data_IF_609998783448
#
_entry.id   IF_609998783448
#
_cell.length_a   1.000
_cell.length_b   1.000
_cell.length_c   1.000
_cell.angle_alpha   90.00
_cell.angle_beta   90.00
_cell.angle_gamma   90.00
#
_symmetry.space_group_name_H-M   'P 1'
#
loop_
_entity.id
_entity.type
_entity.pdbx_description
1 polymer ?
#
# COMPACT_ATOMS: atom_id res chain seq x y z
N UNK A 1 22.39 -4.99 24.65
CA UNK A 1 22.09 -4.01 24.54
C UNK A 1 21.17 -3.56 22.98
N UNK A 2 20.12 -4.49 22.13
CA UNK A 2 19.97 -3.66 20.94
C UNK A 2 19.26 -2.02 21.24
N UNK A 3 20.12 -1.27 20.67
CA UNK A 3 19.26 0.62 20.76
C UNK A 3 17.95 0.31 20.01
N UNK A 4 16.83 0.40 20.94
CA UNK A 4 15.72 0.56 20.35
C UNK A 4 15.65 1.27 19.13
N UNK A 5 15.33 1.39 17.71
CA UNK A 5 15.18 2.12 16.62
C UNK A 5 14.43 3.70 17.55
N UNK A 6 14.56 4.80 17.10
CA UNK A 6 13.83 6.17 17.15
C UNK A 6 11.95 5.83 16.80
N UNK A 7 11.31 5.79 17.77
CA UNK A 7 9.78 6.04 17.75
C UNK A 7 9.62 7.37 17.34
N UNK A 8 9.25 6.80 15.46
CA UNK A 8 8.89 7.63 14.54
C UNK A 8 7.01 8.26 14.81
N UNK A 9 7.10 9.44 14.87
CA UNK A 9 5.49 9.42 14.68
C UNK A 9 5.07 10.16 13.07
N UNK A 10 4.05 9.38 12.82
CA UNK A 10 3.49 9.38 11.50
C UNK A 10 2.71 10.85 11.32
N UNK A 11 3.55 11.60 10.13
CA UNK A 11 2.83 12.70 10.04
C UNK A 11 1.51 12.85 9.34
N UNK A 12 0.47 12.98 9.09
CA UNK A 12 -0.34 13.24 8.15
C UNK A 12 -0.09 14.33 6.83
N UNK A 13 0.30 14.29 5.32
CA UNK A 13 0.27 15.49 4.91
C UNK A 13 -0.89 15.61 3.72
N UNK A 14 -1.45 16.47 3.44
CA UNK A 14 -2.62 16.40 2.17
C UNK A 14 -1.25 17.11 0.85
N UNK A 15 -1.57 15.53 0.05
CA UNK A 15 -1.46 15.71 -1.60
C UNK A 15 -2.33 15.90 -2.42
N UNK A 16 -2.76 16.85 -2.73
CA UNK A 16 -3.97 17.52 -3.35
C UNK A 16 -3.24 16.88 -5.42
N UNK A 17 -3.48 16.44 -5.84
CA UNK A 17 -2.53 15.59 -6.78
C UNK A 17 -3.28 16.25 -8.49
N UNK A 18 -3.05 17.15 -9.03
CA UNK A 18 -3.62 17.72 -10.08
C UNK A 18 -3.65 16.69 -11.51
N UNK A 19 -5.21 16.14 -11.15
CA UNK A 19 -6.09 15.82 -12.12
C UNK A 19 -6.71 16.40 -12.65
N UNK A 20 -6.97 17.78 -12.68
CA UNK A 20 -7.34 18.14 -14.55
C UNK A 20 -6.74 18.30 -15.11
N UNK A 21 -4.92 18.81 -15.09
CA UNK A 21 -4.23 18.53 -16.38
C UNK A 21 -5.03 16.83 -16.77
N UNK A 22 -4.68 16.86 -18.24
CA UNK A 22 -5.03 15.36 -18.96
C UNK A 22 -3.86 14.15 -18.70
N UNK A 23 -4.17 13.66 -17.68
CA UNK A 23 -3.29 12.00 -17.91
C UNK A 23 -3.90 11.20 -18.62
N UNK A 24 -2.67 10.45 -19.24
CA UNK A 24 -2.35 10.30 -20.52
C UNK A 24 -3.32 8.70 -20.26
N UNK A 25 -3.92 7.94 -21.27
CA UNK A 25 -4.48 6.33 -20.70
C UNK A 25 -3.34 5.61 -20.04
N UNK A 26 -2.17 5.58 -20.98
CA UNK A 26 -1.11 4.91 -20.60
C UNK A 26 -0.21 5.19 -20.13
N UNK A 27 -0.66 6.40 -18.87
CA UNK A 27 0.14 7.00 -18.35
C UNK A 27 1.73 6.43 -17.56
N UNK A 28 1.62 5.39 -17.67
CA UNK A 28 3.51 4.62 -17.90
C UNK A 28 3.92 4.14 -18.57
N UNK A 29 4.56 5.28 -19.59
CA UNK A 29 5.72 5.22 -20.38
C UNK A 29 4.90 4.97 -22.10
N UNK A 30 3.52 5.07 -21.47
CA UNK A 30 2.92 4.64 -22.93
C UNK A 30 2.38 3.08 -22.91
N UNK A 31 2.62 2.48 -21.98
CA UNK A 31 2.74 0.92 -21.96
C UNK A 31 1.31 0.65 -21.35
N UNK A 32 0.31 -0.16 -21.73
CA UNK A 32 -0.96 -0.50 -20.99
C UNK A 32 -0.61 -1.43 -19.92
N UNK A 33 0.50 -2.65 -20.28
CA UNK A 33 0.21 -3.41 -19.04
C UNK A 33 1.09 -2.97 -17.84
N UNK A 34 2.13 -1.86 -17.86
CA UNK A 34 2.66 -1.73 -16.10
C UNK A 34 1.45 -0.72 -15.96
N UNK A 35 0.67 0.28 -17.07
CA UNK A 35 -0.29 0.82 -16.32
C UNK A 35 -1.45 0.56 -15.69
N UNK A 36 -1.75 -0.63 -16.25
CA UNK A 36 -3.05 -1.29 -15.47
C UNK A 36 -2.55 -1.89 -14.45
N UNK A 37 -1.32 -2.71 -14.44
CA UNK A 37 -0.68 -3.58 -13.13
C UNK A 37 -0.56 -2.11 -11.61
N UNK A 38 -0.41 -1.01 -12.12
CA UNK A 38 -0.10 -0.11 -10.86
C UNK A 38 -1.98 0.20 -10.80
N UNK A 39 -2.49 0.64 -11.57
CA UNK A 39 -4.12 1.02 -11.57
C UNK A 39 -4.96 -0.23 -10.82
N UNK A 40 -4.32 -1.34 -11.24
CA UNK A 40 -4.97 -2.76 -10.36
C UNK A 40 -4.97 -2.36 -8.71
N UNK A 41 -3.45 -2.25 -8.21
CA UNK A 41 -3.16 -2.17 -6.63
C UNK A 41 -3.95 -0.88 -6.16
N UNK A 42 -4.22 0.26 -7.16
CA UNK A 42 -4.14 1.59 -6.43
C UNK A 42 -6.00 1.33 -6.12
N UNK A 43 -6.48 0.51 -7.10
CA UNK A 43 -8.17 0.13 -6.95
C UNK A 43 -8.15 -0.61 -5.56
N UNK A 44 -7.65 -1.34 -4.75
CA UNK A 44 -7.59 -1.92 -4.15
C UNK A 44 -6.97 -0.69 -2.12
N UNK A 45 -6.68 0.29 -2.86
CA UNK A 45 -5.55 1.00 -1.17
C UNK A 45 -7.19 1.60 -0.86
N UNK A 46 -7.99 2.42 -1.33
CA UNK A 46 -8.75 3.22 -0.60
C UNK A 46 -9.82 1.96 0.12
N UNK A 47 -10.21 1.84 -0.04
CA UNK A 47 -11.52 0.15 1.06
C UNK A 47 -9.92 -0.78 1.52
N UNK A 48 -9.26 -0.79 1.03
CA UNK A 48 -7.70 -1.24 2.38
C UNK A 48 -7.64 -0.79 3.56
N UNK A 49 -7.11 0.44 3.28
CA UNK A 49 -6.54 2.04 4.09
C UNK A 49 -7.87 1.74 5.21
N UNK A 50 -9.39 2.19 4.68
CA UNK A 50 -10.26 1.87 5.53
C UNK A 50 -10.76 0.83 6.53
N UNK A 51 -10.27 -0.72 5.99
CA UNK A 51 -10.02 -1.65 6.69
C UNK A 51 -9.13 -1.39 7.80
N UNK A 52 -7.82 -1.17 7.42
CA UNK A 52 -6.97 -0.74 8.39
C UNK A 52 -7.07 -0.28 9.26
N UNK A 53 -7.38 1.61 9.59
CA UNK A 53 -8.08 2.48 10.28
C UNK A 53 -9.03 1.18 10.98
N UNK A 54 -10.28 1.03 10.71
CA UNK A 54 -10.95 -0.07 11.70
C UNK A 54 -10.25 -1.46 12.28
N UNK A 55 -9.45 -1.63 11.75
CA UNK A 55 -8.59 -2.59 12.02
C UNK A 55 -7.99 -2.40 13.57
N UNK A 56 -6.84 -1.40 13.52
CA UNK A 56 -6.41 -0.52 14.15
C UNK A 56 -6.86 0.07 16.06
N UNK A 57 -8.03 0.72 15.02
CA UNK A 57 -8.84 0.85 15.80
C UNK A 57 -9.82 0.58 16.69
N UNK A 58 -10.28 -0.97 16.60
CA UNK A 58 -10.67 -1.63 16.93
C UNK A 58 -10.13 -1.75 18.82
N UNK A 59 -9.03 -1.76 18.65
CA UNK A 59 -8.03 -2.22 19.77
C UNK A 59 -7.48 -0.93 20.35
N UNK A 60 -7.58 0.24 19.81
CA UNK A 60 -6.47 1.59 20.85
C UNK A 60 -6.69 1.40 22.09
N UNK A 61 -8.40 1.51 22.68
CA UNK A 61 -8.68 1.94 23.67
C UNK A 61 -7.65 0.30 24.91
N UNK A 62 -7.14 -0.89 24.48
CA UNK A 62 -6.48 -1.82 25.26
C UNK A 62 -5.25 -1.88 25.13
N UNK A 63 -4.68 -0.27 24.55
CA UNK A 63 -3.09 -0.32 23.86
C UNK A 63 -3.04 0.66 25.45
N UNK A 64 -1.95 0.00 26.33
CA UNK A 64 -1.66 1.11 27.55
C UNK A 64 -0.68 2.36 27.25
N UNK A 65 0.22 1.84 26.03
CA UNK A 65 1.09 2.40 25.75
C UNK A 65 0.62 4.17 25.34
N UNK A 66 0.85 5.14 25.27
CA UNK A 66 0.42 6.29 25.02
C UNK A 66 1.28 6.72 23.74
N UNK A 67 2.68 6.37 23.48
CA UNK A 67 3.12 6.86 22.19
C UNK A 67 2.54 6.17 21.11
N UNK A 68 2.33 4.69 21.11
CA UNK A 68 1.73 3.99 20.48
C UNK A 68 0.20 4.77 20.21
N UNK A 69 -0.56 4.67 21.06
CA UNK A 69 -1.64 5.99 20.73
C UNK A 69 -1.31 7.20 19.79
N UNK A 70 -0.26 7.60 20.03
CA UNK A 70 0.18 9.26 18.97
C UNK A 70 0.34 8.83 17.54
N UNK A 71 1.29 7.61 17.63
CA UNK A 71 1.74 6.71 16.52
C UNK A 71 0.42 6.09 15.32
N UNK A 72 -0.36 5.37 16.33
CA UNK A 72 -1.88 5.03 15.42
C UNK A 72 -2.98 5.94 15.10
N UNK A 73 -2.78 7.45 15.81
CA UNK A 73 -3.68 8.82 15.33
C UNK A 73 -2.85 8.82 13.83
N UNK A 74 -1.52 9.46 14.33
CA UNK A 74 -0.88 9.58 12.80
C UNK A 74 -1.23 8.92 11.65
N UNK A 75 -1.11 7.06 11.84
CA UNK A 75 -1.31 6.23 10.93
C UNK A 75 -2.84 6.79 10.72
N UNK A 76 -3.92 7.05 11.26
CA UNK A 76 -4.71 7.09 10.46
C UNK A 76 -5.35 8.22 9.94
N UNK A 77 -4.92 8.98 9.90
CA UNK A 77 -5.00 10.22 9.72
C UNK A 77 -3.88 10.20 8.12
N UNK A 78 -2.73 9.49 8.16
CA UNK A 78 -2.01 9.01 6.84
C UNK A 78 -3.16 8.31 6.12
N UNK A 79 -3.55 7.07 6.48
CA UNK A 79 -4.14 6.02 5.77
C UNK A 79 -6.11 6.96 4.88
N UNK A 80 -6.36 8.00 5.98
CA UNK A 80 -7.45 8.38 5.66
C UNK A 80 -6.91 9.45 4.47
N UNK A 81 -5.86 10.54 4.02
CA UNK A 81 -5.26 10.57 3.21
C UNK A 81 -5.35 9.97 1.81
N UNK A 82 -4.52 9.14 2.22
CA UNK A 82 -4.08 8.34 1.06
C UNK A 82 -5.53 7.51 0.31
N UNK A 83 -6.14 7.15 1.05
CA UNK A 83 -7.73 6.81 0.55
C UNK A 83 -8.35 7.60 -0.33
N UNK A 84 -8.39 8.74 0.47
CA UNK A 84 -8.96 10.37 -0.39
C UNK A 84 -8.19 10.48 -2.19
N UNK A 85 -6.66 10.95 -1.74
CA UNK A 85 -5.78 10.89 -3.19
C UNK A 85 -6.10 9.77 -4.31
N UNK A 86 -6.23 9.11 -3.40
CA UNK A 86 -6.52 7.60 -4.77
C UNK A 86 -7.80 7.65 -5.19
N UNK A 87 -9.03 7.16 -4.41
CA UNK A 87 -10.50 7.92 -4.90
C UNK A 87 -10.24 8.92 -5.87
N UNK A 88 -10.18 10.07 -5.90
CA UNK A 88 -9.43 11.05 -6.86
C UNK A 88 -8.87 10.93 -8.03
N UNK A 89 -8.08 9.63 -8.18
CA UNK A 89 -7.59 8.98 -9.36
C UNK A 89 -8.72 8.47 -10.42
N UNK A 90 -9.83 7.68 -9.43
CA UNK A 90 -11.04 6.40 -9.68
C UNK A 90 -11.71 7.81 -11.21
N UNK A 91 -12.08 8.92 -10.97
CA UNK A 91 -12.60 10.20 -11.59
C UNK A 91 -12.12 10.08 -12.79
N UNK A 92 -10.53 10.27 -12.71
CA UNK A 92 -9.59 10.07 -14.21
C UNK A 92 -9.37 8.85 -15.07
N UNK A 93 -9.94 7.60 -14.21
CA UNK A 93 -10.33 6.28 -14.93
C UNK A 93 -11.42 6.25 -15.63
N UNK A 94 -12.48 6.57 -14.65
CA UNK A 94 -14.01 6.85 -15.23
C UNK A 94 -14.54 7.88 -16.36
N UNK A 95 -13.59 8.94 -16.32
CA UNK A 95 -13.48 9.64 -17.81
C UNK A 95 -13.06 9.07 -18.92
N UNK A 96 -12.07 8.36 -18.66
CA UNK A 96 -11.07 7.07 -19.78
C UNK A 96 -12.23 6.71 -20.10
N UNK A 97 -13.48 6.23 -19.82
CA UNK A 97 -14.10 4.98 -19.77
C UNK A 97 -13.99 3.79 -19.01
N UNK A 98 -13.70 3.51 -18.25
CA UNK A 98 -13.23 2.13 -17.54
C UNK A 98 -14.48 2.13 -16.27
N UNK A 99 -15.18 0.94 -16.54
CA UNK A 99 -16.08 0.37 -15.72
C UNK A 99 -15.42 0.34 -14.33
N UNK A 100 -14.82 1.15 -13.46
CA UNK A 100 -14.28 0.82 -12.00
C UNK A 100 -15.16 0.37 -11.50
N UNK A 101 -16.56 1.51 -11.06
CA UNK A 101 -17.05 0.97 -9.77
C UNK A 101 -17.56 -0.07 -9.98
N UNK A 102 -17.86 -1.21 -11.00
CA UNK A 102 -18.65 -2.67 -10.74
C UNK A 102 -17.39 -3.29 -9.88
N UNK A 103 -16.40 -3.28 -10.44
CA UNK A 103 -15.28 -3.69 -9.62
C UNK A 103 -15.46 -3.41 -8.40
N UNK A 104 -15.28 -2.60 -8.09
CA UNK A 104 -15.47 -1.59 -6.63
C UNK A 104 -16.28 -2.55 -5.91
N UNK A 105 -17.25 -2.28 -5.92
CA UNK A 105 -19.13 -2.53 -5.81
C UNK A 105 -18.47 -4.54 -5.46
N UNK A 106 -17.69 -5.05 -5.87
CA UNK A 106 -17.99 -6.39 -6.10
C UNK A 106 -16.94 -7.18 -4.92
N UNK A 107 -15.23 -6.10 -5.02
CA UNK A 107 -14.51 -5.97 -4.31
C UNK A 107 -14.71 -5.63 -2.49
N UNK A 108 -15.19 -4.69 -2.65
CA UNK A 108 -15.68 -4.19 -1.40
C UNK A 108 -16.82 -4.89 -1.03
N UNK A 109 -17.86 -5.67 -1.30
CA UNK A 109 -18.88 -6.48 -0.73
C UNK A 109 -18.22 -7.70 -0.57
N UNK A 110 -16.74 -8.37 -1.81
CA UNK A 110 -16.63 -9.88 -0.82
C UNK A 110 -15.94 -9.68 0.31
N UNK A 111 -14.57 -8.58 -0.19
CA UNK A 111 -13.90 -8.74 1.11
C UNK A 111 -14.07 -7.81 2.12
N UNK A 112 -15.09 -6.90 2.90
CA UNK A 112 -15.70 -6.00 3.49
C UNK A 112 -16.61 -6.42 4.05
N UNK A 113 -18.21 -6.52 3.38
CA UNK A 113 -19.19 -6.96 3.90
C UNK A 113 -19.22 -8.64 4.16
N UNK A 114 -18.35 -9.43 3.45
CA UNK A 114 -17.92 -10.91 3.70
C UNK A 114 -17.25 -11.01 4.23
N UNK A 115 -15.56 -11.24 4.20
CA UNK A 115 -14.71 -11.84 4.48
C UNK A 115 -14.00 -10.85 6.06
N UNK A 116 -14.43 -9.79 6.07
CA UNK A 116 -14.22 -8.35 7.13
C UNK A 116 -14.96 -8.91 8.03
N UNK A 117 -16.53 -9.25 7.81
CA UNK A 117 -17.92 -8.85 8.25
C UNK A 117 -17.76 -10.48 9.62
N UNK A 118 -17.09 -11.59 8.99
CA UNK A 118 -17.35 -12.94 9.94
C UNK A 118 -15.42 -13.14 10.42
N UNK A 119 -14.71 -12.49 10.12
CA UNK A 119 -13.37 -12.48 10.73
C UNK A 119 -13.01 -12.53 12.01
N UNK A 120 -12.33 -12.73 12.79
CA UNK A 120 -12.10 -11.94 14.02
C UNK A 120 -11.18 -11.23 13.96
N UNK A 121 -11.84 -10.25 15.23
CA UNK A 121 -10.82 -9.22 15.13
C UNK A 121 -9.51 -9.08 15.45
N UNK A 122 -8.98 -10.07 16.39
CA UNK A 122 -7.90 -10.25 15.83
C UNK A 122 -7.11 -10.77 14.48
N UNK A 123 -7.42 -11.31 14.33
CA UNK A 123 -7.44 -12.15 12.74
C UNK A 123 -7.31 -10.96 11.42
N UNK A 124 -8.30 -9.67 11.65
CA UNK A 124 -8.26 -8.61 10.84
C UNK A 124 -6.96 -8.11 11.49
N UNK A 125 -6.68 -7.42 12.35
CA UNK A 125 -5.76 -6.79 12.69
C UNK A 125 -4.14 -7.52 12.46
N UNK A 126 -4.12 -8.62 12.64
CA UNK A 126 -3.13 -9.67 11.67
C UNK A 126 -2.55 -9.68 10.37
N UNK A 127 -4.15 -9.81 9.64
CA UNK A 127 -3.83 -9.17 8.22
C UNK A 127 -4.08 -7.76 7.60
N UNK A 128 -4.19 -6.69 8.71
CA UNK A 128 -3.78 -5.81 8.40
C UNK A 128 -2.13 -5.32 8.56
N UNK A 129 -1.40 -5.72 10.02
CA UNK A 129 -0.09 -5.78 10.32
C UNK A 129 1.08 -6.56 8.81
N UNK A 130 0.32 -7.85 8.13
CA UNK A 130 0.77 -7.30 7.12
C UNK A 130 0.57 -7.20 5.66
N UNK A 131 -0.85 -6.54 5.57
CA UNK A 131 -0.83 -5.72 4.50
C UNK A 131 0.19 -4.54 4.56
N UNK A 132 0.39 -4.13 5.48
CA UNK A 132 1.30 -2.90 5.95
C UNK A 132 2.37 -3.14 5.76
N UNK A 133 3.04 -4.52 6.12
CA UNK A 133 4.42 -5.22 5.62
C UNK A 133 4.27 -5.57 3.88
N UNK A 134 3.78 -5.79 3.25
CA UNK A 134 3.79 -6.07 2.07
C UNK A 134 3.91 -4.26 1.28
N UNK A 135 2.67 -3.25 1.87
CA UNK A 135 2.82 -1.69 1.19
C UNK A 135 4.22 -1.24 1.51
N UNK A 136 4.72 -1.68 2.80
CA UNK A 136 6.35 -1.25 3.09
C UNK A 136 7.42 -1.82 2.17
N UNK A 137 7.22 -3.15 2.08
CA UNK A 137 7.93 -3.51 1.25
C UNK A 137 8.12 -3.02 -0.55
N UNK A 138 6.69 -2.73 -0.98
CA UNK A 138 6.39 -2.21 -2.47
C UNK A 138 6.95 -0.63 -2.42
N UNK A 139 6.88 0.25 -1.11
CA UNK A 139 6.62 1.36 -0.84
C UNK A 139 8.74 1.68 -0.93
N UNK A 140 9.31 0.56 -0.12
CA UNK A 140 11.24 0.32 -0.38
C UNK A 140 11.57 0.57 -1.81
N UNK A 141 11.13 -1.02 -1.97
CA UNK A 141 11.24 -0.98 -4.11
C UNK A 141 10.77 0.44 -5.05
N UNK A 142 10.26 0.69 -4.70
CA UNK A 142 9.27 2.05 -5.82
C UNK A 142 10.20 3.12 -5.36
N UNK A 143 10.90 3.50 -3.75
CA UNK A 143 11.82 4.60 -3.43
C UNK A 143 13.03 4.33 -4.28
N UNK A 144 13.92 2.55 -4.27
CA UNK A 144 14.73 2.61 -4.35
C UNK A 144 15.37 2.51 -5.88
N UNK A 145 14.41 1.59 -6.40
CA UNK A 145 14.51 1.24 -7.59
C UNK A 145 14.28 2.33 -8.59
N UNK A 146 13.98 3.56 -8.63
CA UNK A 146 13.42 4.44 -9.61
C UNK A 146 11.83 3.95 -10.37
N UNK A 147 10.97 2.41 -10.31
CA UNK A 147 10.48 1.62 -10.99
C UNK A 147 9.40 3.37 -11.50
N UNK A 148 9.54 4.09 -11.00
CA UNK A 148 8.03 4.79 -11.50
C UNK A 148 8.86 6.55 -12.54
N UNK A 149 9.96 6.47 -12.57
CA UNK A 149 10.48 7.04 -13.41
C UNK A 149 9.89 7.15 -15.37
N UNK A 150 8.88 6.79 -15.71
CA UNK A 150 8.36 6.51 -16.65
C UNK A 150 7.15 6.58 -16.16
N UNK A 151 6.52 6.69 -15.36
CA UNK A 151 5.19 7.32 -15.22
C UNK A 151 5.15 8.64 -15.28
N UNK A 152 3.83 9.24 -15.93
CA UNK A 152 2.62 10.35 -15.36
C UNK A 152 2.97 11.38 -13.95
N UNK A 153 3.95 12.30 -14.46
CA UNK A 153 4.35 13.35 -13.07
C UNK A 153 3.32 13.26 -11.49
N UNK A 154 1.72 13.42 -12.24
CA UNK A 154 0.79 13.68 -11.09
C UNK A 154 1.05 12.12 -10.37
N UNK A 155 1.06 11.09 -11.12
CA UNK A 155 0.47 9.55 -10.69
C UNK A 155 2.27 9.04 -10.10
N UNK A 156 3.03 9.59 -10.80
CA UNK A 156 4.51 9.55 -9.88
C UNK A 156 4.74 10.31 -8.28
N UNK A 157 4.00 11.33 -8.48
CA UNK A 157 4.06 12.19 -7.31
C UNK A 157 2.94 11.42 -6.46
N UNK A 158 1.93 11.33 -6.74
CA UNK A 158 1.01 9.97 -5.78
C UNK A 158 1.49 9.33 -5.17
N UNK A 159 1.90 8.13 -5.97
CA UNK A 159 2.31 6.70 -5.43
C UNK A 159 3.78 6.87 -4.82
N UNK A 160 4.66 7.96 -4.86
CA UNK A 160 5.94 8.09 -4.30
C UNK A 160 5.71 8.64 -2.67
N UNK A 161 4.72 9.69 -2.74
CA UNK A 161 3.99 10.48 -1.52
C UNK A 161 3.90 8.90 -0.50
N UNK A 162 2.73 8.48 -1.53
CA UNK A 162 2.02 7.36 -0.78
C UNK A 162 3.41 6.50 0.06
N UNK A 163 4.34 5.96 -0.76
CA UNK A 163 5.52 5.07 -0.79
C UNK A 163 6.40 5.93 0.39
N UNK A 164 6.44 6.96 0.80
CA UNK A 164 7.24 7.55 1.67
C UNK A 164 6.60 7.53 2.63
N UNK A 165 5.10 7.60 2.96
CA UNK A 165 4.59 7.35 4.36
C UNK A 165 4.00 6.01 4.90
N UNK A 166 4.37 4.93 4.20
CA UNK A 166 4.06 3.44 4.27
C UNK A 166 5.33 3.41 4.90
N UNK A 167 6.27 3.65 4.70
CA UNK A 167 7.25 3.88 5.57
C UNK A 167 7.32 4.38 6.60
N UNK A 168 7.35 5.27 6.98
CA UNK A 168 6.87 6.06 8.26
C UNK A 168 5.94 5.61 9.46
N UNK A 169 5.02 4.29 8.77
CA UNK A 169 3.84 4.15 9.36
C UNK A 169 4.12 2.42 9.48
N UNK A 170 4.79 1.76 8.86
CA UNK A 170 5.27 0.12 9.05
C UNK A 170 5.02 -0.36 10.01
N UNK A 171 4.96 -0.04 11.24
CA UNK A 171 5.59 -0.59 12.50
C UNK A 171 3.97 -1.11 12.88
N UNK A 172 3.07 0.33 12.98
CA UNK A 172 2.49 0.22 13.91
C UNK A 172 1.41 -0.51 14.21
N UNK A 173 0.72 -1.00 12.86
CA UNK A 173 -0.30 -1.79 12.92
C UNK A 173 0.12 -3.58 13.47
N UNK A 174 1.71 -3.57 13.16
CA UNK A 174 2.52 -4.65 13.40
C UNK A 174 2.67 -4.54 15.47
N UNK A 175 3.04 -3.49 16.17
CA UNK A 175 3.28 -3.55 17.03
C UNK A 175 1.60 -3.01 18.28
N UNK A 176 0.44 -2.70 17.87
CA UNK A 176 -0.86 -3.29 18.23
C UNK A 176 -0.97 -4.71 18.18
N UNK A 177 -0.50 -5.08 17.13
CA UNK A 177 -1.07 -6.96 17.30
C UNK A 177 -0.05 -7.15 18.13
N UNK A 178 1.69 -7.13 18.14
CA UNK A 178 2.09 -7.64 19.02
C UNK A 178 1.75 -7.60 21.09
N UNK A 179 0.83 -5.55 20.79
CA UNK A 179 0.59 -5.62 22.59
C UNK A 179 -0.90 -6.31 22.70
N UNK A 180 -1.48 -6.64 21.59
CA UNK A 180 -3.24 -6.92 21.94
C UNK A 180 -3.24 -8.09 21.83
N UNK A 181 -2.54 -9.32 20.89
CA UNK A 181 -2.84 -10.86 20.19
C UNK A 181 -1.49 -10.58 20.02
N UNK A 182 -0.31 -11.11 20.90
CA UNK A 182 0.85 -11.81 20.03
C UNK A 182 1.57 -13.09 20.00
N UNK A 183 0.66 -13.37 19.00
CA UNK A 183 0.81 -14.88 18.40
C UNK A 183 1.13 -15.28 17.27
N UNK A 184 2.28 -15.62 17.36
CA UNK A 184 3.10 -16.46 15.79
C UNK A 184 2.12 -17.03 14.81
N UNK A 185 1.01 -17.84 14.98
CA UNK A 185 0.46 -18.32 14.15
C UNK A 185 -0.63 -17.63 13.71
N UNK A 186 -1.20 -16.84 14.43
CA UNK A 186 -1.97 -15.40 14.22
C UNK A 186 -1.48 -14.88 12.66
N UNK A 187 -0.14 -14.61 13.54
CA UNK A 187 0.59 -13.84 12.60
C UNK A 187 0.86 -14.06 10.97
N UNK A 188 1.20 -15.54 10.75
CA UNK A 188 1.39 -16.15 9.88
C UNK A 188 -0.19 -16.62 8.94
N UNK A 189 -0.97 -16.92 9.61
CA UNK A 189 -2.24 -16.86 9.19
C UNK A 189 -2.80 -15.19 8.65
N UNK A 190 -2.57 -14.48 9.15
CA UNK A 190 -2.54 -12.93 9.03
C UNK A 190 -1.95 -12.96 7.20
N UNK A 191 -0.51 -13.07 7.09
CA UNK A 191 0.29 -13.37 6.14
C UNK A 191 -0.09 -13.76 4.94
N UNK A 192 -0.83 -15.51 4.93
CA UNK A 192 -1.39 -15.77 4.12
C UNK A 192 -2.42 -15.44 3.11
N UNK A 193 -3.32 -15.11 4.38
CA UNK A 193 -4.83 -14.84 4.00
C UNK A 193 -4.68 -12.75 3.43
N UNK A 194 -3.50 -12.35 3.78
CA UNK A 194 -3.39 -10.70 3.17
C UNK A 194 -2.67 -11.34 1.56
N UNK A 195 -1.77 -11.85 1.50
CA UNK A 195 -1.63 -12.36 0.42
C UNK A 195 -2.32 -13.39 -0.45
N UNK A 196 -3.10 -13.81 -0.16
CA UNK A 196 -4.11 -14.13 -1.21
C UNK A 196 -5.18 -13.49 -1.72
N UNK A 197 -5.60 -12.17 -0.57
CA UNK A 197 -6.58 -11.30 -0.77
C UNK A 197 -6.27 -10.61 -1.85
N UNK A 198 -5.10 -10.05 -1.43
CA UNK A 198 -3.96 -8.94 -2.18
C UNK A 198 -3.96 -9.45 -2.91
N UNK A 199 -3.52 -10.31 -3.72
CA UNK A 199 -2.90 -11.21 -5.03
C UNK A 199 -4.19 -11.49 -5.96
N UNK A 200 -5.01 -11.70 -5.38
CA UNK A 200 -6.34 -12.05 -5.56
C UNK A 200 -7.04 -11.25 -6.79
N UNK A 201 -7.19 -9.90 -5.42
CA UNK A 201 -8.12 -8.53 -5.84
C UNK A 201 -6.78 -7.82 -7.43
N UNK A 202 -5.90 -8.00 -6.89
CA UNK A 202 -5.12 -6.95 -7.46
C UNK A 202 -4.99 -8.22 -9.20
N UNK A 203 -4.84 -8.65 -9.44
CA UNK A 203 -4.92 -10.00 -10.56
C UNK A 203 -6.49 -9.58 -11.16
N UNK A 204 -7.49 -9.86 -10.53
CA UNK A 204 -8.89 -9.65 -10.80
C UNK A 204 -8.86 -7.99 -11.78
N UNK A 205 -8.28 -6.86 -10.69
CA UNK A 205 -8.60 -5.48 -10.80
C UNK A 205 -7.72 -5.23 -12.38
N UNK A 206 -6.54 -5.79 -12.39
CA UNK A 206 -5.42 -5.78 -13.45
C UNK A 206 -6.20 -6.41 -14.32
N UNK A 207 -6.32 -7.58 -14.96
CA UNK A 207 -7.49 -8.50 -15.72
C UNK A 207 -8.47 -7.44 -16.49
N UNK A 208 -9.69 -7.27 -15.27
CA UNK A 208 -10.82 -6.59 -15.64
C UNK A 208 -9.97 -4.88 -16.30
N UNK A 209 -9.10 -4.13 -16.24
CA UNK A 209 -8.59 -3.46 -16.62
C UNK A 209 -8.44 -2.88 -18.23
N UNK A 210 -6.78 -4.57 -18.42
CA UNK A 210 -6.67 -5.04 -19.84
C UNK A 210 -7.66 -5.22 -20.39
N UNK A 211 -8.64 -6.53 -19.68
CA UNK A 211 -9.91 -6.53 -20.58
C UNK A 211 -10.27 -5.35 -21.48
N UNK A 212 -10.97 -4.54 -20.80
CA UNK A 212 -11.65 -3.02 -20.93
C UNK A 212 -10.77 -2.32 -21.96
N UNK A 213 -9.43 -2.30 -22.03
CA UNK A 213 -8.71 -1.23 -22.72
C UNK A 213 -8.28 -2.10 -24.58
N UNK A 214 -8.90 -3.39 -24.02
CA UNK A 214 -8.97 -3.85 -25.70
C UNK A 214 -10.24 -3.16 -26.81
N UNK A 215 -10.88 -2.10 -26.00
CA UNK A 215 -12.06 -1.39 -26.81
C UNK A 215 -11.14 -0.17 -27.57
N UNK A 216 -9.70 0.51 -27.08
CA UNK A 216 -9.07 0.99 -27.17
C UNK A 216 -7.80 1.27 -28.12
N UNK A 217 -7.80 -0.02 -28.40
CA UNK A 217 -6.77 -0.28 -29.67
C UNK A 217 -5.17 -1.16 -29.00
N UNK A 218 -6.23 -2.13 -28.54
CA UNK A 218 -4.63 -3.13 -27.56
C UNK A 218 -3.77 -3.04 -28.11
N UNK A 219 -2.70 -2.66 -27.83
CA UNK A 219 -1.47 -2.59 -27.99
C UNK A 219 -0.88 -3.99 -27.76
N UNK A 220 -0.17 -4.42 -28.69
CA UNK A 220 0.40 -5.97 -28.66
C UNK A 220 1.18 -6.42 -27.00
N UNK A 221 0.95 -6.60 -26.41
CA UNK A 221 0.85 -6.98 -24.72
C UNK A 221 2.18 -8.24 -24.93
N UNK A 222 2.87 -8.51 -25.80
CA UNK A 222 3.95 -9.49 -26.06
C UNK A 222 5.20 -8.89 -25.55
N UNK A 223 5.42 -7.42 -26.10
CA UNK A 223 6.33 -6.98 -26.31
C UNK A 223 6.96 -6.26 -24.61
N UNK A 224 5.69 -5.68 -24.35
CA UNK A 224 5.22 -4.89 -22.57
C UNK A 224 5.35 -6.77 -21.88
N UNK A 225 5.20 -7.44 -21.83
CA UNK A 225 5.35 -8.69 -20.91
C UNK A 225 6.61 -9.51 -20.76
N UNK A 226 7.82 -9.16 -21.99
CA UNK A 226 8.82 -9.09 -22.00
C UNK A 226 9.73 -8.29 -21.35
N UNK A 227 9.16 -6.75 -21.59
CA UNK A 227 10.34 -5.88 -20.44
C UNK A 227 9.45 -6.04 -18.64
N UNK A 228 8.26 -6.46 -18.64
CA UNK A 228 7.67 -6.50 -17.02
C UNK A 228 8.46 -8.31 -16.96
N UNK A 229 8.74 -8.89 -17.78
CA UNK A 229 9.21 -10.08 -17.43
C UNK A 229 11.40 -9.83 -17.15
N UNK A 230 11.66 -8.97 -17.94
CA UNK A 230 13.23 -8.50 -17.50
C UNK A 230 13.23 -8.01 -16.73
N UNK A 231 12.32 -7.38 -16.10
CA UNK A 231 11.97 -6.08 -14.54
C UNK A 231 11.23 -7.13 -13.16
N UNK A 232 11.36 -8.80 -13.47
CA UNK A 232 10.41 -9.52 -12.57
C UNK A 232 11.60 -10.24 -11.85
N UNK A 233 12.75 -9.69 -12.04
CA UNK A 233 14.30 -9.57 -10.70
C UNK A 233 13.33 -8.56 -9.32
N UNK A 234 12.39 -7.38 -9.92
CA UNK A 234 12.18 -6.54 -9.37
C UNK A 234 11.41 -7.08 -7.69
N UNK A 235 10.00 -7.29 -8.45
CA UNK A 235 9.16 -8.14 -7.57
C UNK A 235 9.78 -9.34 -6.78
N UNK A 236 10.41 -10.33 -7.66
CA UNK A 236 11.29 -11.57 -6.66
C UNK A 236 12.46 -11.25 -5.51
N UNK A 237 12.68 -9.84 -5.93
CA UNK A 237 14.07 -9.31 -4.98
C UNK A 237 13.57 -8.74 -3.86
N UNK A 238 12.34 -7.84 -4.01
CA UNK A 238 11.37 -7.48 -2.67
C UNK A 238 10.77 -8.11 -2.05
N UNK A 239 9.52 -8.78 -2.82
CA UNK A 239 8.81 -9.52 -2.10
C UNK A 239 9.52 -10.94 -1.52
N UNK A 240 10.04 -11.36 -2.16
CA UNK A 240 10.67 -12.96 -1.58
C UNK A 240 11.43 -12.49 -0.15
N UNK A 241 12.47 -11.43 -0.30
CA UNK A 241 13.33 -11.56 1.23
C UNK A 241 12.19 -11.29 2.41
N UNK A 242 11.57 -9.87 1.77
CA UNK A 242 10.30 -9.19 2.98
C UNK A 242 9.07 -10.47 3.55
N UNK A 243 8.79 -11.23 2.36
CA UNK A 243 8.20 -12.67 2.78
C UNK A 243 8.97 -13.68 3.81
N UNK A 244 10.23 -13.48 3.79
CA UNK A 244 10.83 -14.66 4.60
C UNK A 244 11.12 -13.97 5.82
N UNK A 245 11.49 -12.61 5.45
CA UNK A 245 11.78 -11.97 7.11
C UNK A 245 10.41 -11.52 8.00
N UNK A 246 8.89 -11.22 6.88
CA UNK A 246 8.15 -11.68 8.11
C UNK A 246 7.93 -13.00 8.85
N UNK A 247 8.16 -13.87 8.52
CA UNK A 247 8.05 -15.42 8.79
C UNK A 247 9.08 -15.50 9.68
N UNK A 248 10.02 -14.70 10.31
CA UNK A 248 10.67 -15.17 11.39
C UNK A 248 10.10 -14.07 12.56
N UNK A 249 10.46 -15.47 13.80
CA UNK A 249 10.06 -15.06 14.87
C UNK A 249 10.11 -14.02 15.47
N UNK A 250 11.23 -13.51 15.32
CA UNK A 250 12.02 -12.55 16.22
C UNK A 250 11.87 -11.00 15.03
N UNK A 251 11.11 -11.24 14.12
CA UNK A 251 10.67 -10.33 13.67
C UNK A 251 10.30 -9.07 13.94
N UNK A 252 10.63 -7.99 13.80
CA UNK A 252 9.81 -6.26 13.50
C UNK A 252 9.79 -5.70 12.01
N UNK A 253 9.02 -5.00 12.00
CA UNK A 253 9.73 -3.99 10.74
C UNK A 253 10.19 -2.77 10.62
N UNK A 254 10.95 -2.37 11.82
CA UNK A 254 11.81 -1.34 12.34
C UNK A 254 12.93 -2.44 12.39
N UNK A 255 13.73 -3.30 11.82
CA UNK A 255 14.53 -4.12 11.63
C UNK A 255 15.12 -3.85 10.21
N UNK A 256 14.30 -3.04 9.03
CA UNK A 256 14.45 -2.40 8.26
C UNK A 256 14.39 -0.91 7.86
N UNK A 257 15.93 -0.46 8.02
CA UNK A 257 16.75 0.82 8.24
C UNK A 257 16.47 1.28 7.05
N UNK A 258 15.04 1.68 6.75
CA UNK A 258 14.95 2.56 5.20
C UNK A 258 13.87 3.50 5.14
N UNK A 259 14.17 4.56 6.70
CA UNK A 259 13.42 5.58 7.23
C UNK A 259 14.07 6.62 5.99
N UNK A 260 15.39 6.66 5.85
CA UNK A 260 16.18 7.51 5.54
C UNK A 260 15.58 8.30 3.82
N UNK A 261 15.13 6.82 3.41
CA UNK A 261 14.28 6.83 1.50
C UNK A 261 13.42 7.54 1.86
N UNK A 262 12.42 7.78 2.96
CA UNK A 262 11.03 8.44 2.96
C UNK A 262 11.35 9.76 3.36
N UNK A 263 12.41 10.04 4.07
CA UNK A 263 13.26 11.30 4.84
C UNK A 263 13.84 12.38 3.58
N UNK A 264 14.12 11.63 2.65
CA UNK A 264 15.16 12.07 1.79
C UNK A 264 14.01 12.38 0.59
N UNK A 265 13.04 11.69 0.33
CA UNK A 265 12.02 11.85 -0.59
C UNK A 265 10.76 13.00 -0.55
N UNK A 266 10.59 12.93 0.47
CA UNK A 266 9.80 13.96 1.79
C UNK A 266 10.77 15.62 1.48
N UNK A 267 11.50 15.43 1.87
CA UNK A 267 11.87 16.90 1.78
C UNK A 267 12.38 17.39 0.73
N UNK A 268 12.94 16.46 -0.28
CA UNK A 268 13.26 16.67 -1.75
C UNK A 268 11.70 17.36 -2.56
N UNK A 269 10.84 17.07 -1.86
CA UNK A 269 9.40 17.56 -2.01
C UNK A 269 8.71 18.96 -1.47
N UNK A 270 9.72 19.43 -0.62
CA UNK A 270 9.52 20.14 0.31
C UNK A 270 8.31 20.11 1.73
N UNK A 271 8.05 18.76 1.72
CA UNK A 271 7.38 18.45 2.82
C UNK A 271 8.37 17.80 4.23
N UNK A 272 8.01 17.85 5.33
CA UNK A 272 8.55 17.80 6.40
C UNK A 272 8.63 16.05 6.71
N UNK A 273 9.59 15.52 7.24
CA UNK A 273 9.14 14.03 7.51
C UNK A 273 8.70 13.90 8.85
N UNK A 274 8.49 12.63 9.54
CA UNK A 274 8.21 12.13 10.24
C UNK A 274 9.14 12.45 11.02
N UNK A 275 9.06 12.82 12.76
CA UNK A 275 9.91 13.48 13.66
C UNK A 275 9.84 11.99 14.56
N UNK A 276 11.32 12.01 14.98
CA UNK A 276 11.58 11.00 16.21
C UNK A 276 11.41 11.46 17.78
N UNK A 277 10.87 10.77 18.57
CA UNK A 277 10.45 11.13 19.57
C UNK A 277 11.64 11.25 20.63
N UNK A 278 11.81 12.30 21.16
CA UNK A 278 13.00 12.24 21.90
C UNK A 278 12.94 11.87 23.31
#
# INVERSE_FOLDING_TARGET
MTSASPRLMPRPRALAPDFESPTPRHWFGGLALPTHVVNGVNLLFPAGERFFIRSVRYYLDKVDDPVLHEQARGFFGQEGRHAQAHESFFQVLTAQGYKVKDFLRIYEFIAYNGIERVAPPALRLAVTAACEHFTAILAEGTLRERFLDAAHPTLRALLMWHAAEEIEHKAVAFDVLQRVAPSYPLRVAGLLIAAACLSGFWIAATTMLLWQDRKFGAQRLGPQARLMRERRGLLSRVFGPGIRQYLRRDFHPSQNDNMQLAADYLQSVGAAPAQALS
#
